data_IF_571001492193
#
_entry.id   IF_571001492193
#
_cell.length_a   1.000
_cell.length_b   1.000
_cell.length_c   1.000
_cell.angle_alpha   90.00
_cell.angle_beta   90.00
_cell.angle_gamma   90.00
#
_symmetry.space_group_name_H-M   'P 1'
#
loop_
_entity.id
_entity.type
_entity.pdbx_description
1 polymer ?
2 non-polymer ?
3 water ?
#
# COMPACT_ATOMS: atom_id res chain seq x y z
N UNK A 3 -13.64 -15.01 -27.45
CA UNK A 3 -12.61 -13.95 -27.15
C UNK A 3 -13.14 -12.53 -27.19
N UNK A 4 -14.43 -12.40 -26.99
CA UNK A 4 -14.99 -11.10 -26.76
C UNK A 4 -14.69 -10.82 -25.27
N UNK A 5 -14.76 -9.54 -24.97
CA UNK A 5 -14.58 -8.99 -23.64
C UNK A 5 -15.86 -9.13 -22.83
N UNK A 6 -15.69 -9.34 -21.52
CA UNK A 6 -16.81 -9.23 -20.62
C UNK A 6 -17.35 -7.81 -20.65
N UNK A 7 -18.67 -7.70 -20.65
CA UNK A 7 -19.35 -6.43 -20.54
C UNK A 7 -19.88 -6.28 -19.11
N UNK A 8 -20.44 -5.12 -18.82
CA UNK A 8 -21.02 -4.86 -17.48
C UNK A 8 -21.85 -6.01 -16.91
N UNK A 9 -22.84 -6.43 -17.69
CA UNK A 9 -23.81 -7.41 -17.22
C UNK A 9 -23.12 -8.73 -16.91
N UNK A 10 -22.12 -9.09 -17.71
CA UNK A 10 -21.34 -10.31 -17.47
C UNK A 10 -20.65 -10.20 -16.12
N UNK A 11 -20.05 -9.03 -15.83
CA UNK A 11 -19.37 -8.86 -14.53
C UNK A 11 -20.39 -8.93 -13.40
N UNK A 12 -21.51 -8.23 -13.58
CA UNK A 12 -22.57 -8.25 -12.56
C UNK A 12 -22.98 -9.68 -12.23
N UNK A 13 -23.11 -10.52 -13.24
CA UNK A 13 -23.55 -11.89 -13.03
C UNK A 13 -22.50 -12.69 -12.26
N UNK A 14 -21.23 -12.53 -12.62
CA UNK A 14 -20.19 -13.42 -12.10
C UNK A 14 -19.41 -12.93 -10.86
N UNK A 15 -19.38 -11.64 -10.63
CA UNK A 15 -18.73 -11.08 -9.44
C UNK A 15 -19.33 -11.68 -8.17
N UNK A 16 -18.52 -11.83 -7.12
CA UNK A 16 -19.08 -12.18 -5.79
C UNK A 16 -20.08 -11.10 -5.37
N UNK A 17 -20.97 -11.45 -4.47
CA UNK A 17 -22.01 -10.57 -4.00
C UNK A 17 -21.68 -10.17 -2.58
N UNK A 18 -22.14 -9.00 -2.16
CA UNK A 18 -21.98 -8.53 -0.82
C UNK A 18 -22.47 -9.56 0.16
N UNK A 19 -21.74 -9.72 1.24
CA UNK A 19 -22.23 -10.53 2.33
C UNK A 19 -21.58 -10.07 3.64
N UNK A 20 -22.41 -9.68 4.58
CA UNK A 20 -21.97 -9.26 5.89
C UNK A 20 -21.00 -8.10 5.77
N UNK A 21 -19.83 -8.25 6.37
CA UNK A 21 -18.87 -7.15 6.46
C UNK A 21 -18.12 -6.85 5.13
N UNK A 22 -18.43 -7.60 4.09
CA UNK A 22 -17.82 -7.41 2.78
C UNK A 22 -18.86 -6.86 1.84
N UNK A 23 -18.61 -5.67 1.32
CA UNK A 23 -19.47 -5.13 0.28
C UNK A 23 -18.82 -5.26 -1.08
N UNK A 24 -19.61 -5.67 -2.08
CA UNK A 24 -19.15 -5.70 -3.44
C UNK A 24 -20.05 -4.72 -4.19
N UNK A 25 -19.47 -3.64 -4.65
CA UNK A 25 -20.23 -2.62 -5.37
C UNK A 25 -20.45 -3.01 -6.81
N UNK A 26 -21.43 -2.35 -7.43
CA UNK A 26 -21.70 -2.49 -8.84
C UNK A 26 -20.55 -1.95 -9.66
N UNK A 27 -20.56 -2.37 -10.91
CA UNK A 27 -19.55 -1.92 -11.84
C UNK A 27 -19.47 -0.39 -11.97
N UNK A 28 -18.24 0.10 -12.01
CA UNK A 28 -17.98 1.52 -12.20
C UNK A 28 -17.38 1.71 -13.58
N UNK A 29 -17.81 2.75 -14.29
CA UNK A 29 -17.23 3.11 -15.56
C UNK A 29 -16.35 4.35 -15.36
N UNK A 30 -15.05 4.19 -15.47
CA UNK A 30 -14.12 5.27 -15.13
C UNK A 30 -14.13 6.41 -16.11
N UNK A 31 -14.70 6.20 -17.30
CA UNK A 31 -14.83 7.31 -18.29
C UNK A 31 -16.04 8.20 -18.12
N UNK A 32 -17.08 7.67 -17.52
CA UNK A 32 -18.35 8.35 -17.38
C UNK A 32 -18.40 9.04 -15.98
N UNK A 33 -18.28 10.36 -15.95
CA UNK A 33 -18.26 11.09 -14.71
C UNK A 33 -19.51 10.79 -13.89
N UNK A 34 -20.64 10.56 -14.58
CA UNK A 34 -21.87 10.23 -13.89
C UNK A 34 -21.80 8.94 -13.08
N UNK A 35 -20.97 8.00 -13.51
CA UNK A 35 -20.88 6.72 -12.86
C UNK A 35 -20.28 6.89 -11.45
N UNK A 36 -19.17 7.61 -11.37
CA UNK A 36 -18.57 7.96 -10.11
C UNK A 36 -19.54 8.83 -9.26
N UNK A 37 -20.12 9.87 -9.88
CA UNK A 37 -21.04 10.75 -9.17
C UNK A 37 -22.19 10.01 -8.52
N UNK A 38 -22.74 9.06 -9.23
CA UNK A 38 -23.90 8.34 -8.74
C UNK A 38 -23.63 7.46 -7.55
N UNK A 39 -22.39 7.01 -7.35
CA UNK A 39 -22.15 6.09 -6.24
C UNK A 39 -21.53 6.69 -4.99
N UNK A 40 -21.23 7.99 -5.01
CA UNK A 40 -20.55 8.61 -3.86
C UNK A 40 -21.33 8.32 -2.59
N UNK A 41 -22.66 8.42 -2.65
CA UNK A 41 -23.43 8.34 -1.43
C UNK A 41 -23.45 6.92 -0.87
N UNK A 42 -23.58 5.97 -1.77
CA UNK A 42 -23.52 4.56 -1.38
C UNK A 42 -22.13 4.20 -0.88
N UNK A 43 -21.10 4.65 -1.56
CA UNK A 43 -19.76 4.29 -1.17
C UNK A 43 -19.40 5.01 0.16
N UNK A 44 -19.83 6.26 0.32
CA UNK A 44 -19.54 6.99 1.56
C UNK A 44 -20.27 6.30 2.72
N UNK A 45 -21.52 5.93 2.48
CA UNK A 45 -22.25 5.25 3.53
C UNK A 45 -21.52 3.98 4.04
N UNK A 46 -20.99 3.19 3.11
CA UNK A 46 -20.25 1.97 3.44
C UNK A 46 -18.89 2.28 4.06
N UNK A 47 -18.19 3.27 3.53
CA UNK A 47 -16.92 3.69 4.09
C UNK A 47 -17.05 4.00 5.57
N UNK A 48 -18.14 4.66 5.94
CA UNK A 48 -18.31 5.13 7.30
C UNK A 48 -19.24 4.26 8.11
N UNK A 49 -19.55 3.06 7.63
CA UNK A 49 -20.42 2.18 8.35
C UNK A 49 -19.58 1.15 9.11
N UNK A 50 -19.70 1.14 10.47
CA UNK A 50 -18.88 0.27 11.29
C UNK A 50 -18.98 -1.20 10.95
N UNK A 51 -20.13 -1.65 10.46
CA UNK A 51 -20.36 -3.06 10.17
C UNK A 51 -19.65 -3.56 8.87
N UNK A 52 -19.25 -2.63 8.01
CA UNK A 52 -18.56 -2.91 6.75
C UNK A 52 -17.08 -2.80 7.01
N UNK A 53 -16.33 -3.84 6.62
CA UNK A 53 -14.90 -3.80 6.76
C UNK A 53 -14.14 -3.86 5.42
N UNK A 54 -14.76 -4.41 4.39
CA UNK A 54 -14.14 -4.51 3.08
C UNK A 54 -15.11 -4.02 2.01
N UNK A 55 -14.59 -3.32 1.00
CA UNK A 55 -15.38 -2.83 -0.14
C UNK A 55 -14.62 -3.17 -1.41
N UNK A 56 -15.25 -3.93 -2.32
CA UNK A 56 -14.69 -4.25 -3.63
C UNK A 56 -15.38 -3.47 -4.74
N UNK A 57 -14.64 -3.06 -5.73
CA UNK A 57 -15.27 -2.39 -6.90
C UNK A 57 -14.68 -2.91 -8.17
N UNK A 58 -15.50 -3.47 -9.08
CA UNK A 58 -14.96 -3.73 -10.38
C UNK A 58 -14.97 -2.50 -11.26
N UNK A 59 -13.84 -2.12 -11.83
CA UNK A 59 -13.75 -0.85 -12.55
C UNK A 59 -13.39 -1.10 -14.01
N UNK A 60 -14.27 -0.66 -14.89
CA UNK A 60 -14.05 -0.76 -16.30
C UNK A 60 -14.31 0.56 -16.99
N UNK A 61 -14.76 0.50 -18.25
CA UNK A 61 -15.07 -0.74 -18.96
C UNK A 61 -13.87 -1.12 -19.78
N UNK A 62 -14.00 -2.18 -20.55
CA UNK A 62 -12.86 -2.59 -21.35
C UNK A 62 -11.82 -3.38 -20.59
N UNK A 63 -10.69 -2.74 -20.25
CA UNK A 63 -9.66 -3.35 -19.46
C UNK A 63 -10.07 -3.37 -17.95
N UNK A 64 -10.88 -4.34 -17.56
CA UNK A 64 -11.39 -4.44 -16.18
C UNK A 64 -10.25 -4.52 -15.20
N UNK A 65 -10.42 -3.78 -14.11
CA UNK A 65 -9.52 -3.80 -12.97
C UNK A 65 -10.33 -3.92 -11.67
N UNK A 66 -9.66 -4.30 -10.61
CA UNK A 66 -10.31 -4.45 -9.32
C UNK A 66 -9.76 -3.51 -8.28
N UNK A 67 -10.66 -2.96 -7.48
CA UNK A 67 -10.31 -2.12 -6.38
C UNK A 67 -10.79 -2.75 -5.09
N UNK A 68 -9.90 -2.92 -4.13
CA UNK A 68 -10.21 -3.58 -2.85
C UNK A 68 -9.79 -2.70 -1.69
N UNK A 69 -10.79 -2.19 -0.98
CA UNK A 69 -10.58 -1.32 0.18
C UNK A 69 -10.79 -2.11 1.46
N UNK A 70 -9.82 -2.03 2.34
CA UNK A 70 -9.82 -2.66 3.64
C UNK A 70 -9.73 -1.57 4.67
N UNK A 71 -10.63 -1.59 5.64
CA UNK A 71 -10.61 -0.61 6.75
C UNK A 71 -9.55 -0.93 7.78
N UNK A 72 -9.21 0.07 8.64
CA UNK A 72 -8.13 -0.20 9.63
C UNK A 72 -8.45 -1.31 10.65
N UNK A 79 -5.93 3.76 11.77
CA UNK A 79 -6.62 4.90 11.14
C UNK A 79 -6.77 4.84 9.59
N UNK A 80 -5.72 4.44 8.85
CA UNK A 80 -5.79 4.47 7.38
C UNK A 80 -6.41 3.23 6.70
N UNK A 81 -6.95 3.44 5.50
CA UNK A 81 -7.61 2.48 4.69
C UNK A 81 -6.55 1.91 3.73
N UNK A 82 -6.51 0.58 3.57
CA UNK A 82 -5.69 -0.08 2.58
C UNK A 82 -6.45 -0.15 1.30
N UNK A 83 -5.84 0.29 0.21
CA UNK A 83 -6.48 0.28 -1.06
C UNK A 83 -5.63 -0.52 -2.08
N UNK A 84 -6.07 -1.71 -2.43
CA UNK A 84 -5.36 -2.53 -3.40
C UNK A 84 -5.96 -2.30 -4.78
N UNK A 85 -5.11 -1.97 -5.74
CA UNK A 85 -5.49 -1.75 -7.11
C UNK A 85 -4.93 -2.82 -8.00
N UNK A 86 -5.80 -3.70 -8.52
CA UNK A 86 -5.41 -4.93 -9.24
C UNK A 86 -5.60 -4.74 -10.74
N UNK A 87 -4.54 -4.99 -11.50
CA UNK A 87 -4.64 -4.98 -12.94
C UNK A 87 -4.26 -6.37 -13.47
N UNK A 88 -5.16 -7.03 -14.24
CA UNK A 88 -4.88 -8.34 -14.81
C UNK A 88 -3.54 -8.42 -15.55
N UNK A 89 -3.02 -7.33 -16.07
CA UNK A 89 -1.76 -7.38 -16.87
C UNK A 89 -0.54 -7.41 -15.98
N UNK A 90 -0.70 -6.92 -14.75
CA UNK A 90 0.40 -6.83 -13.83
C UNK A 90 0.30 -5.53 -13.07
N UNK A 91 1.05 -5.39 -11.97
CA UNK A 91 0.83 -4.20 -11.11
C UNK A 91 1.09 -2.82 -11.73
N UNK A 92 2.05 -2.72 -12.66
CA UNK A 92 2.44 -1.40 -13.19
C UNK A 92 1.27 -0.66 -13.83
N UNK A 93 0.39 -1.37 -14.52
CA UNK A 93 -0.75 -0.75 -15.17
C UNK A 93 -1.83 -0.26 -14.23
N UNK A 94 -1.83 -0.72 -12.97
CA UNK A 94 -2.83 -0.24 -12.02
C UNK A 94 -2.70 1.25 -11.68
N UNK A 95 -1.56 1.85 -12.02
CA UNK A 95 -1.28 3.28 -11.81
C UNK A 95 -2.36 4.15 -12.40
N UNK A 96 -3.01 3.63 -13.43
CA UNK A 96 -4.05 4.35 -14.10
C UNK A 96 -5.26 4.62 -13.17
N UNK A 97 -5.39 3.88 -12.06
CA UNK A 97 -6.47 4.08 -11.11
C UNK A 97 -6.14 4.92 -9.90
N UNK A 98 -4.88 5.31 -9.70
CA UNK A 98 -4.49 5.98 -8.45
C UNK A 98 -5.29 7.25 -8.23
N UNK A 99 -5.31 8.12 -9.24
CA UNK A 99 -5.97 9.42 -9.10
C UNK A 99 -7.46 9.28 -9.02
N UNK A 100 -7.97 8.37 -9.84
CA UNK A 100 -9.39 8.08 -9.95
C UNK A 100 -9.94 7.65 -8.62
N UNK A 101 -9.29 6.67 -7.99
CA UNK A 101 -9.81 6.16 -6.75
C UNK A 101 -9.60 7.11 -5.57
N UNK A 102 -8.43 7.75 -5.52
CA UNK A 102 -8.18 8.75 -4.53
C UNK A 102 -9.22 9.89 -4.60
N UNK A 103 -9.57 10.31 -5.80
CA UNK A 103 -10.60 11.35 -5.95
C UNK A 103 -11.97 10.85 -5.55
N UNK A 104 -12.28 9.60 -5.83
CA UNK A 104 -13.52 9.00 -5.39
C UNK A 104 -13.60 8.96 -3.88
N UNK A 105 -12.53 8.47 -3.25
CA UNK A 105 -12.47 8.49 -1.81
C UNK A 105 -12.52 9.95 -1.25
N UNK A 106 -11.79 10.88 -1.82
CA UNK A 106 -11.91 12.26 -1.36
C UNK A 106 -13.34 12.79 -1.47
N UNK A 107 -14.04 12.48 -2.55
CA UNK A 107 -15.45 12.84 -2.63
C UNK A 107 -16.26 12.26 -1.46
N UNK A 108 -15.99 11.00 -1.08
CA UNK A 108 -16.70 10.37 0.05
C UNK A 108 -16.37 10.99 1.40
N UNK A 109 -15.31 11.77 1.43
CA UNK A 109 -14.89 12.47 2.62
C UNK A 109 -13.64 11.90 3.24
N UNK A 110 -12.90 11.04 2.51
CA UNK A 110 -11.65 10.50 3.04
C UNK A 110 -10.45 11.25 2.47
N UNK A 111 -9.66 11.92 3.32
CA UNK A 111 -8.46 12.54 2.72
C UNK A 111 -7.39 11.55 2.25
N UNK A 112 -6.61 11.95 1.25
CA UNK A 112 -5.60 11.08 0.70
C UNK A 112 -4.58 10.59 1.72
N UNK A 113 -4.27 11.39 2.72
CA UNK A 113 -3.31 10.95 3.74
C UNK A 113 -3.76 9.73 4.51
N UNK A 114 -5.05 9.39 4.40
CA UNK A 114 -5.54 8.21 5.10
C UNK A 114 -5.68 7.02 4.17
N UNK A 115 -4.97 7.02 3.05
CA UNK A 115 -5.12 5.93 2.06
C UNK A 115 -3.73 5.32 1.80
N UNK A 116 -3.63 4.00 1.95
CA UNK A 116 -2.38 3.27 1.62
C UNK A 116 -2.55 2.52 0.33
N UNK A 117 -2.03 3.05 -0.77
CA UNK A 117 -2.20 2.42 -2.06
C UNK A 117 -1.18 1.32 -2.29
N UNK A 118 -1.62 0.23 -2.90
CA UNK A 118 -0.66 -0.73 -3.46
C UNK A 118 -1.17 -1.31 -4.74
N UNK A 119 -0.27 -1.49 -5.72
CA UNK A 119 -0.65 -2.02 -7.03
C UNK A 119 -0.41 -3.51 -7.03
N UNK A 120 -1.32 -4.30 -7.61
CA UNK A 120 -1.12 -5.74 -7.72
C UNK A 120 -1.48 -6.25 -9.09
N UNK A 121 -1.00 -7.44 -9.39
CA UNK A 121 -1.43 -8.20 -10.59
C UNK A 121 -1.49 -9.70 -10.22
N UNK A 122 -1.89 -10.55 -11.16
CA UNK A 122 -2.00 -11.96 -10.87
C UNK A 122 -0.70 -12.74 -10.98
N UNK A 123 -0.71 -13.93 -10.42
CA UNK A 123 0.43 -14.87 -10.55
C UNK A 123 0.70 -15.22 -12.01
N UNK A 124 -0.37 -15.44 -12.77
CA UNK A 124 -0.23 -15.92 -14.17
C UNK A 124 -0.98 -15.01 -15.17
N UNK A 125 -0.49 -13.79 -15.38
CA UNK A 125 -1.16 -12.88 -16.28
C UNK A 125 -1.10 -13.38 -17.71
N UNK A 126 -2.12 -13.07 -18.50
CA UNK A 126 -2.13 -13.45 -19.92
C UNK A 126 -1.67 -12.29 -20.80
N UNK A 127 -2.00 -11.06 -20.39
CA UNK A 127 -1.64 -9.85 -21.09
C UNK A 127 -2.43 -9.60 -22.37
N UNK A 128 -3.65 -10.13 -22.46
CA UNK A 128 -4.55 -9.93 -23.61
C UNK A 128 -5.80 -9.15 -23.16
N UNK A 129 -6.31 -8.27 -24.01
CA UNK A 129 -7.42 -7.41 -23.58
C UNK A 129 -8.68 -8.21 -23.18
N UNK A 130 -9.00 -9.24 -23.98
CA UNK A 130 -10.29 -9.91 -23.84
C UNK A 130 -10.54 -10.55 -22.46
N UNK A 131 -9.48 -10.93 -21.73
CA UNK A 131 -9.67 -11.72 -20.52
C UNK A 131 -9.57 -10.88 -19.21
N UNK A 132 -9.54 -9.54 -19.30
CA UNK A 132 -9.34 -8.73 -18.10
C UNK A 132 -10.51 -8.91 -17.15
N UNK A 133 -11.72 -9.02 -17.69
CA UNK A 133 -12.93 -9.29 -16.91
C UNK A 133 -12.84 -10.58 -16.12
N UNK A 134 -12.39 -11.62 -16.81
CA UNK A 134 -12.26 -12.93 -16.24
C UNK A 134 -11.29 -12.92 -15.06
N UNK A 135 -10.12 -12.37 -15.30
CA UNK A 135 -9.14 -12.18 -14.22
C UNK A 135 -9.71 -11.38 -13.06
N UNK A 136 -10.38 -10.27 -13.36
CA UNK A 136 -10.87 -9.41 -12.29
C UNK A 136 -11.98 -10.11 -11.47
N UNK A 137 -12.85 -10.87 -12.15
CA UNK A 137 -13.92 -11.60 -11.48
C UNK A 137 -13.36 -12.68 -10.59
N UNK A 138 -12.40 -13.42 -11.15
CA UNK A 138 -11.81 -14.52 -10.39
C UNK A 138 -10.97 -14.00 -9.24
N UNK A 139 -10.21 -12.94 -9.48
CA UNK A 139 -9.42 -12.33 -8.40
C UNK A 139 -10.32 -11.80 -7.24
N UNK A 140 -11.48 -11.25 -7.63
CA UNK A 140 -12.44 -10.77 -6.68
C UNK A 140 -12.98 -11.92 -5.78
N UNK A 141 -13.25 -13.06 -6.39
CA UNK A 141 -13.57 -14.26 -5.63
C UNK A 141 -12.42 -14.65 -4.68
N UNK A 142 -11.19 -14.63 -5.17
CA UNK A 142 -10.06 -14.91 -4.33
C UNK A 142 -10.02 -13.97 -3.13
N UNK A 143 -10.26 -12.68 -3.37
CA UNK A 143 -10.29 -11.73 -2.25
C UNK A 143 -11.43 -12.00 -1.27
N UNK A 144 -12.57 -12.41 -1.80
CA UNK A 144 -13.72 -12.76 -1.02
C UNK A 144 -13.35 -13.80 0.02
N UNK A 145 -12.69 -14.85 -0.44
CA UNK A 145 -12.14 -15.90 0.46
C UNK A 145 -11.11 -15.34 1.44
N UNK A 146 -10.13 -14.62 0.93
CA UNK A 146 -9.10 -14.03 1.78
C UNK A 146 -9.74 -13.17 2.85
N UNK A 147 -10.80 -12.44 2.53
CA UNK A 147 -11.41 -11.56 3.51
C UNK A 147 -12.30 -12.29 4.49
N UNK A 148 -12.34 -13.62 4.39
CA UNK A 148 -13.01 -14.46 5.39
C UNK A 148 -14.45 -14.73 5.08
N UNK A 149 -14.86 -14.60 3.82
CA UNK A 149 -16.25 -14.87 3.46
C UNK A 149 -16.50 -16.37 3.68
N UNK A 150 -17.75 -16.74 3.87
CA UNK A 150 -18.05 -18.15 4.11
C UNK A 150 -18.06 -18.94 2.82
N UNK A 151 -17.72 -20.21 2.94
CA UNK A 151 -17.61 -21.14 1.81
C UNK A 151 -18.60 -21.00 0.63
N UNK A 152 -19.88 -20.75 0.89
CA UNK A 152 -20.83 -20.56 -0.20
C UNK A 152 -20.81 -19.23 -0.95
N UNK A 153 -20.04 -18.26 -0.47
CA UNK A 153 -20.13 -16.87 -0.96
C UNK A 153 -19.09 -16.54 -2.01
N UNK A 154 -18.23 -17.50 -2.30
CA UNK A 154 -17.23 -17.35 -3.35
C UNK A 154 -17.14 -18.65 -4.14
N UNK A 155 -16.46 -18.60 -5.28
CA UNK A 155 -16.55 -19.63 -6.30
C UNK A 155 -15.18 -20.26 -6.38
N UNK A 156 -15.00 -21.41 -5.71
CA UNK A 156 -13.66 -22.00 -5.62
C UNK A 156 -13.10 -22.39 -6.97
N UNK A 157 -13.97 -22.70 -7.92
CA UNK A 157 -13.49 -23.11 -9.23
C UNK A 157 -12.75 -21.97 -9.91
N UNK A 158 -13.33 -20.77 -9.85
CA UNK A 158 -12.65 -19.60 -10.38
C UNK A 158 -11.37 -19.26 -9.64
N UNK A 159 -11.37 -19.36 -8.31
CA UNK A 159 -10.17 -19.08 -7.56
C UNK A 159 -9.04 -20.04 -7.90
N UNK A 160 -9.36 -21.33 -7.93
CA UNK A 160 -8.32 -22.35 -8.17
C UNK A 160 -7.85 -22.33 -9.61
N UNK A 161 -8.73 -22.03 -10.55
CA UNK A 161 -8.26 -21.87 -11.93
C UNK A 161 -7.28 -20.70 -12.03
N UNK A 162 -7.73 -19.54 -11.57
CA UNK A 162 -6.86 -18.35 -11.59
C UNK A 162 -5.52 -18.61 -10.93
N UNK A 163 -5.55 -19.15 -9.73
CA UNK A 163 -4.31 -19.29 -8.95
C UNK A 163 -3.28 -20.22 -9.57
N UNK A 164 -3.75 -21.29 -10.20
CA UNK A 164 -2.85 -22.30 -10.73
C UNK A 164 -2.58 -22.18 -12.19
N UNK A 165 -3.57 -21.70 -12.97
CA UNK A 165 -3.47 -21.68 -14.43
C UNK A 165 -3.55 -20.32 -15.14
N UNK A 166 -3.97 -19.28 -14.44
CA UNK A 166 -4.30 -18.01 -15.12
C UNK A 166 -5.36 -18.32 -16.15
N UNK A 167 -5.16 -17.85 -17.37
CA UNK A 167 -6.03 -18.19 -18.49
C UNK A 167 -5.31 -18.93 -19.60
N UNK A 168 -4.31 -19.70 -19.21
CA UNK A 168 -3.64 -20.63 -20.15
C UNK A 168 -4.64 -21.54 -20.82
N UNK A 169 -4.48 -21.73 -22.12
CA UNK A 169 -5.39 -22.55 -22.93
C UNK A 169 -6.83 -22.05 -22.80
N UNK A 170 -6.98 -20.77 -22.42
CA UNK A 170 -8.28 -20.13 -22.25
C UNK A 170 -9.13 -20.85 -21.19
N UNK A 171 -8.49 -21.50 -20.21
CA UNK A 171 -9.25 -22.28 -19.23
C UNK A 171 -10.04 -21.41 -18.25
N UNK A 172 -9.54 -20.20 -17.97
CA UNK A 172 -10.29 -19.27 -17.11
C UNK A 172 -11.58 -18.81 -17.82
N UNK A 173 -11.47 -18.44 -19.07
CA UNK A 173 -12.66 -18.16 -19.88
C UNK A 173 -13.64 -19.34 -19.97
N UNK A 174 -13.12 -20.56 -20.05
CA UNK A 174 -14.02 -21.70 -19.99
C UNK A 174 -14.72 -21.83 -18.65
N UNK A 175 -14.03 -21.60 -17.52
CA UNK A 175 -14.72 -21.68 -16.24
C UNK A 175 -15.71 -20.51 -16.08
N UNK A 176 -15.40 -19.34 -16.63
CA UNK A 176 -16.31 -18.22 -16.49
C UNK A 176 -17.60 -18.50 -17.32
N UNK A 177 -17.48 -19.11 -18.49
CA UNK A 177 -18.66 -19.49 -19.29
C UNK A 177 -19.52 -20.49 -18.54
N UNK A 178 -18.91 -21.60 -18.17
CA UNK A 178 -19.59 -22.65 -17.43
C UNK A 178 -20.24 -22.16 -16.16
N UNK A 179 -19.55 -21.35 -15.37
CA UNK A 179 -20.13 -20.90 -14.11
C UNK A 179 -21.28 -19.94 -14.36
N UNK A 180 -21.20 -19.24 -15.49
CA UNK A 180 -22.21 -18.30 -15.91
C UNK A 180 -23.51 -19.02 -16.23
N UNK A 181 -23.43 -19.99 -17.15
CA UNK A 181 -24.55 -20.88 -17.49
C UNK A 181 -25.23 -21.49 -16.25
N UNK A 182 -24.43 -21.96 -15.30
CA UNK A 182 -24.96 -22.46 -14.05
C UNK A 182 -25.81 -21.39 -13.36
N UNK A 183 -25.33 -20.15 -13.36
CA UNK A 183 -26.08 -19.04 -12.74
C UNK A 183 -27.36 -18.73 -13.50
N UNK A 184 -27.24 -18.57 -14.82
CA UNK A 184 -28.40 -18.53 -15.72
C UNK A 184 -29.17 -19.85 -15.55
N UNK B 3 2.28 -11.79 13.65
CA UNK B 3 1.44 -10.83 12.82
C UNK B 3 0.77 -9.66 13.55
N UNK B 4 1.30 -9.28 14.70
CA UNK B 4 0.94 -8.03 15.30
C UNK B 4 1.75 -6.97 14.52
N UNK B 5 1.30 -5.73 14.59
CA UNK B 5 2.04 -4.59 14.06
C UNK B 5 3.09 -4.07 15.04
N UNK B 6 4.20 -3.58 14.50
CA UNK B 6 5.15 -2.83 15.32
C UNK B 6 4.50 -1.53 15.80
N UNK B 7 4.68 -1.22 17.07
CA UNK B 7 4.20 0.02 17.65
C UNK B 7 5.36 0.99 17.78
N UNK B 8 5.02 2.19 18.24
CA UNK B 8 5.96 3.29 18.46
C UNK B 8 7.21 2.85 19.20
N UNK B 9 6.95 2.13 20.29
CA UNK B 9 8.04 1.72 21.17
C UNK B 9 8.95 0.70 20.50
N UNK B 10 8.40 -0.17 19.66
CA UNK B 10 9.19 -1.18 18.92
C UNK B 10 10.08 -0.54 17.81
N UNK B 11 9.50 0.43 17.10
CA UNK B 11 10.26 1.25 16.13
C UNK B 11 11.40 2.01 16.84
N UNK B 12 11.05 2.66 17.94
CA UNK B 12 12.01 3.42 18.73
C UNK B 12 13.19 2.55 19.10
N UNK B 13 12.90 1.33 19.52
CA UNK B 13 13.94 0.41 19.95
C UNK B 13 14.81 -0.03 18.78
N UNK B 14 14.19 -0.42 17.65
CA UNK B 14 14.97 -1.09 16.60
C UNK B 14 15.54 -0.17 15.53
N UNK B 15 14.94 0.98 15.32
CA UNK B 15 15.49 2.00 14.40
C UNK B 15 16.96 2.33 14.74
N UNK B 16 17.78 2.63 13.71
CA UNK B 16 19.14 3.08 13.97
C UNK B 16 19.10 4.40 14.79
N UNK B 17 20.19 4.65 15.51
CA UNK B 17 20.30 5.81 16.39
C UNK B 17 21.22 6.84 15.75
N UNK B 18 20.92 8.13 15.98
CA UNK B 18 21.81 9.20 15.52
C UNK B 18 23.29 8.85 15.74
N UNK B 19 24.07 8.99 14.68
CA UNK B 19 25.50 8.67 14.68
C UNK B 19 26.21 9.48 13.63
N UNK B 20 27.35 10.09 13.96
CA UNK B 20 28.11 10.94 13.04
C UNK B 20 27.31 12.07 12.38
N UNK B 21 27.29 12.03 11.06
CA UNK B 21 26.66 13.06 10.26
C UNK B 21 25.19 12.69 9.97
N UNK B 22 24.66 11.71 10.69
CA UNK B 22 23.26 11.23 10.45
C UNK B 22 22.43 11.35 11.71
N UNK B 23 21.33 12.07 11.60
CA UNK B 23 20.32 12.17 12.66
C UNK B 23 19.12 11.25 12.36
N UNK B 24 18.67 10.52 13.38
CA UNK B 24 17.47 9.74 13.26
C UNK B 24 16.49 10.30 14.24
N UNK B 25 15.39 10.84 13.76
CA UNK B 25 14.44 11.49 14.63
C UNK B 25 13.54 10.47 15.31
N UNK B 26 12.80 10.91 16.35
CA UNK B 26 11.81 10.04 17.01
C UNK B 26 10.64 9.77 16.09
N UNK B 27 9.90 8.72 16.41
CA UNK B 27 8.70 8.41 15.66
C UNK B 27 7.75 9.61 15.58
N UNK B 28 7.21 9.82 14.39
CA UNK B 28 6.19 10.80 14.13
C UNK B 28 4.85 10.10 13.96
N UNK B 29 3.80 10.64 14.57
CA UNK B 29 2.44 10.11 14.40
C UNK B 29 1.76 11.07 13.45
N UNK B 30 1.39 10.59 12.27
CA UNK B 30 1.02 11.54 11.20
C UNK B 30 -0.41 12.05 11.35
N UNK B 31 -1.23 11.36 12.11
CA UNK B 31 -2.61 11.79 12.33
C UNK B 31 -2.70 12.80 13.47
N UNK B 32 -1.73 12.72 14.36
CA UNK B 32 -1.62 13.60 15.51
C UNK B 32 -1.01 14.91 15.01
N UNK B 33 -1.86 15.92 14.88
CA UNK B 33 -1.42 17.20 14.35
C UNK B 33 -0.58 18.03 15.33
N UNK B 34 -0.30 17.52 16.53
CA UNK B 34 0.77 18.11 17.37
C UNK B 34 2.13 17.50 17.05
N UNK B 35 2.18 16.22 16.63
CA UNK B 35 3.45 15.45 16.63
C UNK B 35 4.45 16.09 15.68
N UNK B 36 3.94 16.51 14.52
CA UNK B 36 4.69 17.31 13.54
C UNK B 36 5.11 18.69 14.07
N UNK B 37 4.31 19.28 14.97
CA UNK B 37 4.72 20.49 15.72
C UNK B 37 5.79 20.20 16.80
N UNK B 38 5.45 19.34 17.75
CA UNK B 38 6.34 18.98 18.88
C UNK B 38 7.84 18.83 18.55
N UNK B 39 8.21 18.70 17.27
CA UNK B 39 9.62 18.54 16.88
C UNK B 39 10.03 19.36 15.64
N UNK B 40 9.26 20.41 15.30
CA UNK B 40 9.71 21.36 14.28
C UNK B 40 11.03 22.02 14.68
N UNK B 41 11.14 22.43 15.94
CA UNK B 41 12.34 23.13 16.43
C UNK B 41 13.54 22.24 16.24
N UNK B 42 13.40 20.97 16.65
CA UNK B 42 14.48 20.01 16.57
C UNK B 42 14.86 19.72 15.13
N UNK B 43 13.86 19.46 14.31
CA UNK B 43 14.05 19.24 12.89
C UNK B 43 14.74 20.46 12.27
N UNK B 44 14.16 21.65 12.46
CA UNK B 44 14.72 22.89 11.90
C UNK B 44 16.19 23.03 12.31
N UNK B 45 16.46 22.81 13.60
CA UNK B 45 17.85 22.85 14.08
C UNK B 45 18.81 21.82 13.42
N UNK B 46 18.32 20.61 13.15
CA UNK B 46 19.14 19.60 12.45
C UNK B 46 19.34 19.96 11.00
N UNK B 47 18.26 20.40 10.35
CA UNK B 47 18.30 20.77 8.94
C UNK B 47 19.42 21.78 8.61
N UNK B 48 19.69 22.70 9.54
CA UNK B 48 20.62 23.79 9.34
C UNK B 48 21.91 23.63 10.18
N UNK B 49 22.03 22.51 10.89
CA UNK B 49 23.25 22.16 11.60
C UNK B 49 24.24 21.57 10.60
N UNK B 50 25.36 22.26 10.38
CA UNK B 50 26.27 21.89 9.31
C UNK B 50 26.98 20.50 9.47
N UNK B 51 27.13 20.02 10.70
CA UNK B 51 27.65 18.68 10.99
C UNK B 51 26.72 17.51 10.53
N UNK B 52 25.46 17.81 10.32
CA UNK B 52 24.44 16.81 9.94
C UNK B 52 24.27 16.85 8.42
N UNK B 53 24.49 15.73 7.76
CA UNK B 53 24.30 15.65 6.29
C UNK B 53 23.04 14.91 5.88
N UNK B 54 22.47 14.15 6.82
CA UNK B 54 21.28 13.30 6.58
C UNK B 54 20.40 13.24 7.78
N UNK B 55 19.10 13.20 7.53
CA UNK B 55 18.13 13.08 8.58
C UNK B 55 17.06 12.03 8.20
N UNK B 56 16.77 11.15 9.13
CA UNK B 56 15.78 10.08 8.93
C UNK B 56 14.62 10.25 9.87
N UNK B 57 13.40 10.00 9.39
CA UNK B 57 12.22 10.00 10.24
C UNK B 57 11.32 8.77 9.97
N UNK B 58 11.00 7.98 11.03
CA UNK B 58 9.98 6.96 10.88
C UNK B 58 8.59 7.60 11.12
N UNK B 59 7.71 7.51 10.11
CA UNK B 59 6.45 8.15 10.12
C UNK B 59 5.33 7.10 10.20
N UNK B 60 4.59 7.10 11.28
CA UNK B 60 3.47 6.18 11.38
C UNK B 60 2.22 6.87 11.91
N UNK B 61 1.45 6.15 12.72
CA UNK B 61 1.67 4.75 13.09
C UNK B 61 0.98 3.83 12.09
N UNK B 62 0.98 2.53 12.38
CA UNK B 62 0.35 1.52 11.54
C UNK B 62 1.15 1.24 10.29
N UNK B 63 0.80 1.95 9.23
CA UNK B 63 1.51 1.81 7.99
C UNK B 63 2.79 2.68 8.00
N UNK B 64 3.81 2.20 8.67
CA UNK B 64 5.07 2.90 8.83
C UNK B 64 5.70 3.18 7.46
N UNK B 65 6.18 4.40 7.28
CA UNK B 65 6.92 4.83 6.09
C UNK B 65 8.20 5.51 6.56
N UNK B 66 9.18 5.60 5.67
CA UNK B 66 10.47 6.17 6.01
C UNK B 66 10.62 7.45 5.23
N UNK B 67 11.15 8.45 5.92
CA UNK B 67 11.48 9.72 5.28
C UNK B 67 12.98 9.95 5.46
N UNK B 68 13.70 10.18 4.35
CA UNK B 68 15.14 10.33 4.37
C UNK B 68 15.50 11.62 3.60
N UNK B 69 16.06 12.58 4.33
CA UNK B 69 16.47 13.86 3.83
C UNK B 69 17.97 13.92 3.71
N UNK B 70 18.45 14.22 2.50
CA UNK B 70 19.85 14.31 2.22
C UNK B 70 20.15 15.76 1.87
N UNK B 71 20.98 16.41 2.67
CA UNK B 71 21.43 17.79 2.38
C UNK B 71 22.43 17.79 1.20
N UNK B 72 22.31 18.77 0.27
CA UNK B 72 23.22 18.82 -0.92
C UNK B 72 24.72 18.64 -0.66
N UNK B 81 17.79 20.07 -1.33
CA UNK B 81 17.46 18.95 -0.48
C UNK B 81 16.78 17.78 -1.22
N UNK B 82 17.35 16.59 -1.13
CA UNK B 82 16.73 15.35 -1.65
C UNK B 82 15.93 14.75 -0.51
N UNK B 83 14.66 14.52 -0.76
CA UNK B 83 13.81 13.90 0.21
C UNK B 83 13.30 12.60 -0.37
N UNK B 84 13.66 11.47 0.26
CA UNK B 84 13.17 10.18 -0.17
C UNK B 84 12.03 9.74 0.75
N UNK B 85 10.90 9.39 0.14
CA UNK B 85 9.78 8.78 0.86
C UNK B 85 9.61 7.33 0.47
N UNK B 86 9.83 6.48 1.45
CA UNK B 86 9.80 5.04 1.33
C UNK B 86 8.51 4.46 1.87
N UNK B 87 7.85 3.63 1.06
CA UNK B 87 6.63 2.99 1.47
C UNK B 87 6.84 1.48 1.30
N UNK B 88 6.69 0.68 2.39
CA UNK B 88 6.75 -0.80 2.29
C UNK B 88 5.87 -1.44 1.23
N UNK B 89 4.76 -0.79 0.84
CA UNK B 89 3.88 -1.36 -0.18
C UNK B 89 4.41 -1.16 -1.61
N UNK B 90 5.32 -0.21 -1.79
CA UNK B 90 5.77 0.20 -3.11
C UNK B 90 5.78 1.70 -3.22
N UNK B 91 6.54 2.24 -4.19
CA UNK B 91 6.60 3.71 -4.33
C UNK B 91 5.25 4.41 -4.61
N UNK B 92 4.32 3.72 -5.27
CA UNK B 92 3.02 4.26 -5.54
C UNK B 92 2.30 4.69 -4.24
N UNK B 93 2.58 4.08 -3.10
CA UNK B 93 1.90 4.51 -1.85
C UNK B 93 2.50 5.72 -1.17
N UNK B 94 3.76 6.06 -1.51
CA UNK B 94 4.51 7.03 -0.72
C UNK B 94 4.02 8.46 -0.95
N UNK B 95 3.41 8.69 -2.10
CA UNK B 95 3.07 10.05 -2.54
C UNK B 95 2.02 10.69 -1.65
N UNK B 96 1.25 9.88 -0.91
CA UNK B 96 0.27 10.49 0.00
C UNK B 96 0.91 11.29 1.13
N UNK B 97 2.20 11.13 1.39
CA UNK B 97 2.88 11.93 2.39
C UNK B 97 3.63 13.20 1.88
N UNK B 98 3.56 13.49 0.57
CA UNK B 98 4.31 14.60 0.00
C UNK B 98 3.96 15.91 0.71
N UNK B 99 2.68 16.18 0.81
CA UNK B 99 2.24 17.48 1.38
C UNK B 99 2.53 17.58 2.86
N UNK B 100 2.37 16.48 3.58
CA UNK B 100 2.68 16.42 5.01
C UNK B 100 4.15 16.77 5.29
N UNK B 101 5.05 16.17 4.52
CA UNK B 101 6.45 16.38 4.75
C UNK B 101 6.86 17.77 4.25
N UNK B 102 6.33 18.19 3.11
CA UNK B 102 6.56 19.56 2.61
C UNK B 102 6.16 20.64 3.61
N UNK B 103 5.04 20.40 4.29
CA UNK B 103 4.60 21.31 5.35
C UNK B 103 5.57 21.32 6.55
N UNK B 104 5.96 20.14 7.02
CA UNK B 104 6.97 20.05 8.07
C UNK B 104 8.19 20.91 7.75
N UNK B 105 8.75 20.70 6.56
CA UNK B 105 9.98 21.38 6.15
C UNK B 105 9.76 22.87 5.97
N UNK B 106 8.60 23.24 5.42
CA UNK B 106 8.24 24.64 5.28
C UNK B 106 8.16 25.36 6.61
N UNK B 107 7.57 24.71 7.60
CA UNK B 107 7.64 25.21 8.95
C UNK B 107 9.05 25.38 9.46
N UNK B 108 10.00 24.62 8.93
CA UNK B 108 11.40 24.75 9.34
C UNK B 108 12.16 25.88 8.62
N UNK B 109 11.50 26.59 7.70
CA UNK B 109 12.18 27.60 6.85
C UNK B 109 12.75 27.06 5.55
N UNK B 110 12.35 25.84 5.14
CA UNK B 110 12.77 25.30 3.85
C UNK B 110 11.57 25.37 2.91
N UNK B 111 11.63 26.24 1.89
CA UNK B 111 10.47 26.30 1.04
C UNK B 111 10.48 25.13 0.06
N UNK B 112 9.37 24.97 -0.67
CA UNK B 112 9.18 23.79 -1.54
C UNK B 112 10.24 23.74 -2.63
N UNK B 113 10.60 24.90 -3.17
CA UNK B 113 11.45 24.98 -4.35
C UNK B 113 12.72 24.21 -4.13
N UNK B 114 13.19 24.23 -2.88
CA UNK B 114 14.49 23.64 -2.54
C UNK B 114 14.41 22.14 -2.18
N UNK B 115 13.23 21.55 -2.33
CA UNK B 115 13.01 20.15 -1.94
C UNK B 115 12.64 19.31 -3.15
N UNK B 116 13.46 18.32 -3.48
CA UNK B 116 13.14 17.40 -4.53
C UNK B 116 12.71 16.04 -3.91
N UNK B 117 11.49 15.61 -4.21
CA UNK B 117 10.91 14.42 -3.58
C UNK B 117 11.03 13.25 -4.52
N UNK B 118 11.52 12.12 -4.00
CA UNK B 118 11.54 10.85 -4.71
C UNK B 118 10.72 9.83 -3.89
N UNK B 119 9.99 8.96 -4.57
CA UNK B 119 9.22 7.90 -3.92
C UNK B 119 9.86 6.53 -4.20
N UNK B 120 10.02 5.73 -3.17
CA UNK B 120 10.65 4.44 -3.25
C UNK B 120 9.82 3.38 -2.46
N UNK B 121 10.07 2.12 -2.80
CA UNK B 121 9.57 1.00 -2.07
C UNK B 121 10.60 -0.07 -2.09
N UNK B 122 10.31 -1.19 -1.45
CA UNK B 122 11.31 -2.27 -1.34
C UNK B 122 11.49 -3.10 -2.59
N UNK B 123 12.62 -3.77 -2.70
CA UNK B 123 12.84 -4.76 -3.75
C UNK B 123 11.83 -5.90 -3.70
N UNK B 124 11.45 -6.33 -2.51
CA UNK B 124 10.53 -7.48 -2.34
C UNK B 124 9.35 -7.16 -1.37
N UNK B 125 8.39 -6.35 -1.82
CA UNK B 125 7.31 -5.96 -0.94
C UNK B 125 6.44 -7.18 -0.57
N UNK B 126 5.84 -7.14 0.60
CA UNK B 126 4.89 -8.20 1.03
C UNK B 126 3.45 -7.80 0.81
N UNK B 127 3.17 -6.54 1.06
CA UNK B 127 1.81 -5.99 0.81
C UNK B 127 0.82 -6.32 1.94
N UNK B 128 1.35 -6.60 3.15
CA UNK B 128 0.55 -6.84 4.35
C UNK B 128 0.77 -5.74 5.35
N UNK B 129 -0.29 -5.32 6.02
CA UNK B 129 -0.21 -4.20 6.92
C UNK B 129 0.74 -4.51 8.07
N UNK B 130 0.73 -5.77 8.56
CA UNK B 130 1.44 -6.06 9.83
C UNK B 130 2.96 -5.81 9.80
N UNK B 131 3.56 -5.99 8.62
CA UNK B 131 5.01 -5.94 8.50
C UNK B 131 5.58 -4.59 8.02
N UNK B 132 4.76 -3.54 7.98
CA UNK B 132 5.22 -2.21 7.51
C UNK B 132 6.36 -1.71 8.35
N UNK B 133 6.23 -1.86 9.67
CA UNK B 133 7.29 -1.44 10.61
C UNK B 133 8.61 -2.15 10.37
N UNK B 134 8.54 -3.42 10.07
CA UNK B 134 9.72 -4.25 9.84
C UNK B 134 10.45 -3.82 8.58
N UNK B 135 9.70 -3.58 7.51
CA UNK B 135 10.28 -3.07 6.27
C UNK B 135 10.94 -1.70 6.48
N UNK B 136 10.24 -0.79 7.16
CA UNK B 136 10.73 0.58 7.33
C UNK B 136 11.95 0.59 8.28
N UNK B 137 11.95 -0.24 9.30
CA UNK B 137 13.15 -0.37 10.14
C UNK B 137 14.32 -0.89 9.37
N UNK B 138 14.10 -1.99 8.66
CA UNK B 138 15.21 -2.58 7.95
C UNK B 138 15.72 -1.65 6.87
N UNK B 139 14.81 -0.97 6.17
CA UNK B 139 15.22 -0.02 5.10
C UNK B 139 15.96 1.15 5.69
N UNK B 140 15.55 1.58 6.88
CA UNK B 140 16.25 2.61 7.56
C UNK B 140 17.72 2.22 7.88
N UNK B 141 17.93 0.97 8.27
CA UNK B 141 19.30 0.42 8.45
C UNK B 141 20.12 0.42 7.17
N UNK B 142 19.49 0.00 6.06
CA UNK B 142 20.11 0.10 4.75
C UNK B 142 20.51 1.56 4.42
N UNK B 143 19.64 2.52 4.70
CA UNK B 143 19.99 3.91 4.42
C UNK B 143 21.17 4.41 5.27
N UNK B 144 21.18 4.00 6.56
CA UNK B 144 22.24 4.32 7.52
C UNK B 144 23.59 3.99 6.93
N UNK B 145 23.70 2.76 6.45
CA UNK B 145 24.89 2.32 5.81
C UNK B 145 25.20 3.04 4.49
N UNK B 146 24.19 3.22 3.65
CA UNK B 146 24.37 3.95 2.41
C UNK B 146 24.80 5.40 2.69
N UNK B 147 24.29 5.97 3.79
CA UNK B 147 24.67 7.34 4.18
C UNK B 147 26.06 7.44 4.87
N UNK B 148 26.80 6.34 5.00
CA UNK B 148 28.16 6.38 5.49
C UNK B 148 28.30 6.28 7.01
N UNK B 149 27.31 5.72 7.69
CA UNK B 149 27.42 5.51 9.17
C UNK B 149 28.54 4.56 9.54
N UNK B 150 29.06 4.66 10.79
CA UNK B 150 30.07 3.69 11.19
C UNK B 150 29.47 2.30 11.33
N UNK B 151 30.31 1.28 11.15
CA UNK B 151 29.85 -0.11 10.97
C UNK B 151 28.94 -0.66 12.11
N UNK B 152 29.20 -0.26 13.34
CA UNK B 152 28.38 -0.80 14.43
C UNK B 152 27.03 -0.14 14.56
N UNK B 153 26.73 0.86 13.71
CA UNK B 153 25.54 1.64 13.88
C UNK B 153 24.36 1.19 13.03
N UNK B 154 24.55 0.20 12.17
CA UNK B 154 23.47 -0.37 11.39
C UNK B 154 23.59 -1.87 11.50
N UNK B 155 22.53 -2.57 11.11
CA UNK B 155 22.40 -3.96 11.42
C UNK B 155 22.42 -4.68 10.10
N UNK B 156 23.53 -5.36 9.78
CA UNK B 156 23.64 -6.00 8.48
C UNK B 156 22.70 -7.19 8.29
N UNK B 157 22.20 -7.79 9.38
CA UNK B 157 21.24 -8.91 9.24
C UNK B 157 19.92 -8.38 8.73
N UNK B 158 19.50 -7.23 9.29
CA UNK B 158 18.25 -6.61 8.85
C UNK B 158 18.35 -6.17 7.39
N UNK B 159 19.48 -5.57 7.04
CA UNK B 159 19.71 -5.07 5.68
C UNK B 159 19.69 -6.20 4.66
N UNK B 160 20.44 -7.26 4.95
CA UNK B 160 20.65 -8.35 3.98
C UNK B 160 19.37 -9.18 3.80
N UNK B 161 18.62 -9.31 4.89
CA UNK B 161 17.38 -10.04 4.87
C UNK B 161 16.39 -9.30 3.99
N UNK B 162 16.19 -8.02 4.31
CA UNK B 162 15.33 -7.15 3.50
C UNK B 162 15.72 -7.19 2.02
N UNK B 163 17.01 -7.01 1.74
CA UNK B 163 17.48 -6.82 0.38
C UNK B 163 17.27 -8.04 -0.52
N UNK B 164 17.46 -9.21 0.09
CA UNK B 164 17.38 -10.46 -0.66
C UNK B 164 16.07 -11.23 -0.52
N UNK B 165 15.38 -11.11 0.62
CA UNK B 165 14.19 -11.93 0.89
C UNK B 165 12.88 -11.15 1.11
N UNK B 166 12.96 -9.88 1.44
CA UNK B 166 11.78 -9.13 1.90
C UNK B 166 11.29 -9.76 3.19
N UNK B 167 9.98 -10.02 3.30
CA UNK B 167 9.46 -10.77 4.43
C UNK B 167 8.88 -12.13 4.00
N UNK B 168 9.44 -12.71 2.93
CA UNK B 168 9.04 -14.05 2.52
C UNK B 168 9.20 -15.02 3.66
N UNK B 169 8.26 -15.95 3.85
CA UNK B 169 8.29 -16.91 4.96
C UNK B 169 8.44 -16.24 6.32
N UNK B 170 8.01 -14.97 6.42
CA UNK B 170 8.09 -14.21 7.66
C UNK B 170 9.53 -14.03 8.21
N UNK B 171 10.51 -14.13 7.33
CA UNK B 171 11.91 -14.06 7.75
C UNK B 171 12.33 -12.69 8.28
N UNK B 172 11.76 -11.61 7.74
CA UNK B 172 12.08 -10.30 8.27
C UNK B 172 11.49 -10.10 9.65
N UNK B 173 10.25 -10.52 9.86
CA UNK B 173 9.62 -10.47 11.19
C UNK B 173 10.46 -11.25 12.23
N UNK B 174 10.94 -12.41 11.82
CA UNK B 174 11.71 -13.22 12.72
C UNK B 174 13.04 -12.53 13.12
N UNK B 175 13.70 -11.90 12.15
CA UNK B 175 14.96 -11.21 12.39
C UNK B 175 14.73 -9.95 13.21
N UNK B 176 13.67 -9.22 12.88
CA UNK B 176 13.22 -8.09 13.71
C UNK B 176 13.01 -8.50 15.19
N UNK B 177 12.26 -9.56 15.41
CA UNK B 177 12.04 -10.09 16.79
C UNK B 177 13.39 -10.42 17.47
N UNK B 178 14.26 -11.14 16.78
CA UNK B 178 15.53 -11.58 17.37
C UNK B 178 16.44 -10.41 17.60
N UNK B 179 16.52 -9.51 16.63
CA UNK B 179 17.41 -8.36 16.78
C UNK B 179 16.91 -7.40 17.89
N UNK B 180 15.60 -7.31 18.04
CA UNK B 180 15.00 -6.56 19.14
C UNK B 180 15.39 -7.18 20.48
N UNK B 181 15.29 -8.51 20.55
CA UNK B 181 15.71 -9.24 21.75
C UNK B 181 17.17 -8.98 22.09
N UNK B 182 18.05 -9.01 21.09
CA UNK B 182 19.49 -8.80 21.31
C UNK B 182 19.70 -7.45 21.93
N UNK B 183 18.99 -6.44 21.42
CA UNK B 183 19.05 -5.07 21.97
C UNK B 183 18.53 -5.00 23.41
N UNK B 184 17.38 -5.63 23.66
CA UNK B 184 16.84 -5.60 25.01
C UNK B 184 17.84 -6.24 25.99
N UNK B 185 18.52 -7.31 25.55
CA UNK B 185 19.50 -7.99 26.39
C UNK B 185 20.78 -7.12 26.63
N UNK B 186 21.01 -6.14 25.75
CA UNK B 186 22.09 -5.12 25.89
C UNK B 186 21.57 -3.75 26.34
#
# INVERSE_FOLDING_TARGET
>A
TERDQMQDHDMTLLMPKSQGRIVVMAVLNRYDSHSANAIIETLASDVFNPEVHYIMIPVGPGHWRGVYLSKPQGGTSDTAYDLELFDPYGPEGAAVLDDYVLDLLNQCGVPKELVNIRHTGPKHPQGDAYSCGDFTCAYSHKKMKEFGAPEGSYNPILIDTLDNLGNEDNVLRMTTREETRALVDKDRGR
>B
TERDQMQDHDMTLLMPKSQGRIVVMAVLNRYDSHSANAIIETLASDVFNPEVHYIMIPVGPGHWRGVYLSKPQGGTSDTAYDLELFDPYGPEGAAVLDDYVLDLLNQCGVPKELVNIRHTGPKHPQGDAYSCGDFTCAYSHKKMKEFGAPEGSYNPILIDTLDNLGNEDNVLRMTTREETRALVDKDRGR
#
